data_IF_575679558011
#
_entry.id   IF_575679558011
#
_cell.length_a   1.000
_cell.length_b   1.000
_cell.length_c   1.000
_cell.angle_alpha   90.00
_cell.angle_beta   90.00
_cell.angle_gamma   90.00
#
_symmetry.space_group_name_H-M   'P 1'
#
loop_
_entity.id
_entity.type
_entity.pdbx_description
1 polymer ?
#
# COMPACT_ATOMS: atom_id res chain seq x y z
N UNK A 1 -6.21 30.66 54.06
CA UNK A 1 -6.71 31.67 54.80
C UNK A 1 -7.28 32.56 55.37
N UNK A 2 -8.28 31.92 56.01
CA UNK A 2 -9.28 32.90 57.39
C UNK A 2 -8.74 32.86 58.32
N UNK A 3 -7.91 31.93 59.23
CA UNK A 3 -7.34 32.41 60.38
C UNK A 3 -6.67 33.98 60.65
N UNK A 4 -5.85 34.49 59.44
CA UNK A 4 -4.60 35.65 59.45
C UNK A 4 -5.99 37.21 59.37
N UNK A 5 -7.24 36.87 59.43
CA UNK A 5 -7.88 38.32 58.53
C UNK A 5 -8.61 38.92 60.43
N UNK A 6 -8.43 37.67 61.31
CA UNK A 6 -9.18 37.79 63.26
C UNK A 6 -7.46 38.12 63.47
N UNK A 7 -6.96 37.38 63.38
CA UNK A 7 -5.39 37.86 64.25
C UNK A 7 -4.67 38.96 64.47
N UNK A 8 -4.70 39.78 63.02
CA UNK A 8 -3.98 41.12 62.79
C UNK A 8 -4.87 42.02 63.23
N UNK A 9 -6.27 42.20 63.55
CA UNK A 9 -6.99 43.31 64.14
C UNK A 9 -6.86 43.53 65.56
N UNK A 10 -6.80 41.53 65.93
CA UNK A 10 -6.77 41.61 67.24
C UNK A 10 -5.33 41.61 67.88
N UNK A 11 -4.09 41.68 67.46
CA UNK A 11 -2.98 42.03 67.90
C UNK A 11 -3.07 43.61 67.68
N UNK A 12 -3.06 43.69 66.84
CA UNK A 12 -3.75 45.76 66.71
C UNK A 12 -4.36 46.12 68.10
N UNK A 13 -5.21 45.32 68.53
CA UNK A 13 -6.27 45.63 69.86
C UNK A 13 -5.48 45.19 70.79
N UNK A 14 -4.66 44.50 71.05
CA UNK A 14 -3.87 44.14 72.23
C UNK A 14 -2.68 45.46 72.39
N UNK A 15 -1.65 45.70 70.75
CA UNK A 15 -0.87 46.82 71.09
C UNK A 15 -1.57 48.06 71.21
N UNK A 16 -2.60 48.49 70.73
CA UNK A 16 -2.93 49.77 70.95
C UNK A 16 -3.56 50.11 72.78
N UNK A 17 -4.26 49.04 73.47
CA UNK A 17 -4.45 48.57 74.74
C UNK A 17 -3.36 48.88 75.28
N UNK A 18 -2.08 48.20 74.97
CA UNK A 18 -0.89 48.13 75.78
C UNK A 18 -0.25 49.87 75.88
N UNK A 19 -0.37 50.33 74.70
CA UNK A 19 0.27 51.77 74.12
C UNK A 19 -0.41 52.70 75.29
N UNK A 20 -2.16 52.19 75.62
CA UNK A 20 -3.27 53.35 76.45
C UNK A 20 -2.54 53.33 77.87
N UNK A 21 -2.09 51.56 78.01
CA UNK A 21 -1.86 51.35 79.28
C UNK A 21 -0.53 51.93 79.81
N UNK A 22 0.80 51.86 78.93
CA UNK A 22 1.91 52.53 79.30
C UNK A 22 1.85 54.47 79.36
N UNK A 23 0.66 54.71 78.69
CA UNK A 23 0.54 56.56 79.06
C UNK A 23 -0.29 56.64 80.13
N UNK A 24 -0.97 55.71 80.38
CA UNK A 24 -1.98 56.34 81.71
C UNK A 24 -0.78 56.23 82.81
N UNK A 25 0.33 54.94 82.86
CA UNK A 25 0.90 54.65 84.38
C UNK A 25 2.16 55.69 84.19
N UNK A 26 2.66 55.81 83.16
CA UNK A 26 4.25 56.69 83.12
C UNK A 26 4.39 58.29 83.30
N UNK A 27 3.22 58.69 82.88
CA UNK A 27 3.20 60.33 82.34
C UNK A 27 4.63 60.88 82.08
N UNK A 28 5.05 60.33 81.05
CA UNK A 28 5.83 60.47 80.37
C UNK A 28 5.84 61.15 78.84
N UNK A 29 6.33 62.63 78.49
CA UNK A 29 6.31 63.14 77.16
C UNK A 29 6.81 61.67 76.12
N UNK A 30 7.93 61.03 76.79
CA UNK A 30 8.36 59.69 75.81
C UNK A 30 7.19 59.33 75.37
N UNK A 31 5.98 58.82 75.47
CA UNK A 31 5.11 58.09 75.42
C UNK A 31 4.27 58.88 73.83
N UNK A 32 3.97 59.95 74.17
CA UNK A 32 3.65 61.08 73.24
C UNK A 32 4.17 60.95 72.15
N UNK A 33 5.61 60.79 72.05
CA UNK A 33 6.07 61.04 70.84
C UNK A 33 6.13 59.30 69.95
N UNK A 34 6.42 58.07 71.14
CA UNK A 34 6.18 57.22 70.42
C UNK A 34 4.92 56.90 69.54
N UNK A 35 3.76 57.82 70.39
CA UNK A 35 2.36 57.53 69.58
C UNK A 35 2.24 58.12 68.19
N UNK A 36 2.84 59.26 68.57
CA UNK A 36 3.15 60.28 67.27
C UNK A 36 3.38 59.46 66.47
N UNK A 37 4.71 59.20 66.27
CA UNK A 37 5.37 58.93 65.15
C UNK A 37 4.89 56.90 64.89
N UNK A 38 4.10 56.00 65.75
CA UNK A 38 3.80 54.83 65.65
C UNK A 38 2.35 54.77 65.14
N UNK A 39 1.78 55.73 64.94
CA UNK A 39 0.24 56.13 63.97
C UNK A 39 0.58 56.16 62.85
N UNK A 40 1.34 57.00 61.81
CA UNK A 40 2.06 57.30 60.84
C UNK A 40 2.53 56.04 60.14
N UNK A 41 3.82 55.55 60.90
CA UNK A 41 4.59 53.90 60.21
C UNK A 41 3.21 53.24 60.40
N UNK A 42 2.27 52.98 61.05
CA UNK A 42 1.49 51.94 61.05
C UNK A 42 0.62 52.07 59.90
N UNK A 43 0.37 53.37 59.57
CA UNK A 43 -0.92 53.47 58.72
C UNK A 43 -0.13 53.14 57.13
N UNK A 44 1.62 53.57 57.20
CA UNK A 44 2.05 53.57 56.00
C UNK A 44 1.99 51.81 55.72
N UNK A 45 2.37 51.03 56.75
CA UNK A 45 3.04 49.53 56.74
C UNK A 45 1.35 49.24 56.25
N UNK A 46 0.40 49.55 56.85
CA UNK A 46 -0.94 49.07 56.48
C UNK A 46 -1.31 49.25 54.58
N UNK A 47 -1.02 50.62 54.35
CA UNK A 47 -0.82 51.03 52.98
C UNK A 47 0.23 49.97 52.34
N UNK A 48 1.43 49.64 52.32
CA UNK A 48 2.02 48.85 51.51
C UNK A 48 1.74 47.78 51.50
N UNK A 49 1.02 46.67 52.94
CA UNK A 49 0.72 45.77 52.92
C UNK A 49 -0.48 45.66 51.73
N UNK A 50 -1.68 46.25 52.09
CA UNK A 50 -2.48 46.41 50.66
C UNK A 50 -2.32 46.60 49.31
N UNK A 51 -1.41 47.21 49.27
CA UNK A 51 -0.56 47.86 47.87
C UNK A 51 0.12 46.35 47.44
N UNK A 52 0.97 45.75 48.26
CA UNK A 52 1.88 44.33 47.63
C UNK A 52 0.93 43.21 47.52
N UNK A 53 -0.54 43.16 48.63
CA UNK A 53 -1.21 42.10 48.39
C UNK A 53 -2.29 42.75 46.96
N UNK A 54 -2.32 43.86 46.62
CA UNK A 54 -2.76 44.28 45.42
C UNK A 54 -1.87 44.16 44.56
N UNK A 55 -1.14 44.24 44.02
CA UNK A 55 -0.21 44.21 43.18
C UNK A 55 0.39 42.88 42.89
N UNK A 56 0.45 41.80 43.79
CA UNK A 56 0.52 40.79 43.49
C UNK A 56 -0.51 39.97 43.30
N UNK A 57 -1.77 40.12 43.75
CA UNK A 57 -3.22 39.77 42.88
C UNK A 57 -3.37 40.00 41.21
N UNK A 58 -2.64 41.40 41.28
CA UNK A 58 -2.84 41.61 39.96
C UNK A 58 -1.56 41.13 38.94
N UNK A 59 -0.32 40.60 39.78
CA UNK A 59 0.48 39.82 38.76
C UNK A 59 0.21 38.48 39.24
N UNK A 60 -0.77 37.97 39.57
CA UNK A 60 -1.34 36.37 39.36
C UNK A 60 -2.59 36.40 38.53
N UNK A 61 -2.84 37.61 38.55
CA UNK A 61 -4.42 37.77 36.81
C UNK A 61 -3.87 37.80 36.11
N UNK A 62 -2.95 38.56 35.74
CA UNK A 62 -2.02 39.09 34.50
C UNK A 62 -1.35 37.84 34.20
N UNK A 63 -0.73 36.24 34.71
CA UNK A 63 -0.50 35.53 34.07
C UNK A 63 -0.69 34.28 34.05
N UNK A 64 -2.10 34.79 35.06
CA UNK A 64 -3.58 33.69 33.85
C UNK A 64 -3.95 34.23 32.96
N UNK A 65 -4.53 35.78 32.66
CA UNK A 65 -4.49 35.13 31.69
C UNK A 65 -3.45 35.22 30.57
N UNK A 66 -2.56 35.80 30.45
CA UNK A 66 -1.56 35.55 29.54
C UNK A 66 -1.17 34.24 29.03
N UNK A 67 -1.44 33.08 29.94
CA UNK A 67 -1.49 31.86 30.06
C UNK A 67 -2.39 31.65 29.37
N UNK A 68 -4.41 31.90 29.33
CA UNK A 68 -5.49 31.79 28.68
C UNK A 68 -5.41 32.22 27.43
N UNK A 69 -4.52 33.03 27.00
CA UNK A 69 -4.39 33.67 25.63
C UNK A 69 -3.68 32.76 25.03
N UNK A 70 -2.20 32.52 25.12
CA UNK A 70 -1.55 31.09 24.76
C UNK A 70 -2.12 30.31 24.37
N UNK A 71 -2.92 29.84 25.16
CA UNK A 71 -3.85 28.66 24.60
C UNK A 71 -4.23 28.45 23.79
N UNK A 72 -5.34 29.34 23.69
CA UNK A 72 -6.18 30.15 22.96
C UNK A 72 -5.73 30.29 21.07
N UNK A 73 -4.17 31.00 21.36
CA UNK A 73 -3.26 31.11 20.38
C UNK A 73 -2.45 29.80 19.85
N UNK A 74 -2.10 29.19 20.38
CA UNK A 74 -1.78 27.66 20.30
C UNK A 74 -2.58 26.54 19.84
N UNK A 75 -3.93 26.41 20.20
CA UNK A 75 -5.40 25.73 19.34
C UNK A 75 -5.06 26.25 18.12
N UNK A 76 -5.44 27.73 18.12
CA UNK A 76 -5.52 28.29 17.03
C UNK A 76 -4.58 27.88 15.69
N UNK A 77 -3.09 27.89 15.98
CA UNK A 77 -2.18 27.72 15.23
C UNK A 77 -2.09 26.10 14.51
N UNK A 78 -2.98 24.77 16.04
CA UNK A 78 -2.23 23.90 15.82
C UNK A 78 -3.55 23.68 14.74
N UNK A 79 -4.87 23.98 14.92
CA UNK A 79 -6.48 23.78 14.20
C UNK A 79 -6.04 24.75 12.64
N UNK A 80 -5.18 25.84 12.12
CA UNK A 80 -4.71 26.43 11.06
C UNK A 80 -3.96 25.05 10.32
N UNK A 81 -2.44 24.59 11.44
CA UNK A 81 -1.95 23.44 10.46
C UNK A 81 -2.85 22.30 9.86
N UNK A 82 -3.50 21.90 11.19
CA UNK A 82 -4.66 20.61 10.25
C UNK A 82 -5.22 21.03 9.15
N UNK A 83 -5.73 22.48 9.02
CA UNK A 83 -6.87 22.53 7.50
C UNK A 83 -5.82 22.44 6.63
N UNK A 84 -4.82 23.36 7.11
CA UNK A 84 -3.75 23.36 5.50
C UNK A 84 -3.30 21.90 5.26
N UNK A 85 -3.23 21.14 6.03
CA UNK A 85 -2.74 19.83 5.24
C UNK A 85 -4.24 19.18 4.81
N UNK A 86 -5.29 19.43 5.17
CA UNK A 86 -6.41 19.24 5.16
C UNK A 86 -6.25 19.47 3.19
N UNK A 87 -6.19 20.76 3.21
CA UNK A 87 -6.29 21.56 1.51
C UNK A 87 -5.33 20.86 0.99
N UNK A 88 -4.24 20.83 1.55
CA UNK A 88 -2.78 20.70 0.28
C UNK A 88 -2.27 19.21 0.19
N UNK A 89 -2.46 18.31 1.19
CA UNK A 89 -2.48 16.28 1.23
C UNK A 89 -3.11 16.11 0.65
N UNK A 90 -4.61 16.34 1.17
CA UNK A 90 -5.73 15.40 0.97
C UNK A 90 -6.72 16.25 -0.16
N UNK A 91 -6.52 17.69 -1.01
CA UNK A 91 -7.56 18.01 -1.90
C UNK A 91 -8.55 18.65 -1.32
N UNK A 92 -9.08 18.71 0.09
CA UNK A 92 -10.23 19.05 1.28
C UNK A 92 -10.46 20.41 1.12
N UNK A 93 -11.28 20.91 0.50
CA UNK A 93 -11.57 22.27 0.80
C UNK A 93 -11.73 22.97 2.12
N UNK A 94 -10.96 23.49 3.12
CA UNK A 94 -10.98 24.12 4.22
C UNK A 94 -10.76 25.63 3.97
N UNK A 95 -11.58 26.64 2.97
CA UNK A 95 -11.21 27.55 2.52
C UNK A 95 -12.17 28.89 3.62
N UNK A 96 -13.75 27.97 3.57
CA UNK A 96 -14.58 28.90 4.55
C UNK A 96 -14.12 28.77 5.67
N UNK A 97 -13.60 27.76 6.15
CA UNK A 97 -12.96 27.51 7.65
C UNK A 97 -11.85 28.16 7.76
N UNK A 98 -11.17 28.83 7.38
CA UNK A 98 -9.69 29.45 7.17
C UNK A 98 -10.24 30.81 7.95
N UNK A 99 -11.38 31.18 6.65
CA UNK A 99 -11.82 32.77 6.93
C UNK A 99 -12.11 32.70 8.32
N UNK A 100 -13.42 31.87 8.77
CA UNK A 100 -13.95 32.11 9.62
C UNK A 100 -12.86 32.15 10.87
N UNK A 101 -11.81 30.99 11.04
CA UNK A 101 -10.93 31.12 11.94
C UNK A 101 -10.27 32.93 11.62
N UNK A 102 -9.84 33.10 10.91
CA UNK A 102 -9.39 35.00 10.59
C UNK A 102 -9.96 35.91 11.59
N UNK A 103 -11.38 35.76 12.19
CA UNK A 103 -11.77 36.36 13.10
C UNK A 103 -11.42 35.65 14.54
N UNK A 104 -11.08 34.55 15.02
CA UNK A 104 -10.43 34.47 15.94
C UNK A 104 -8.81 34.82 15.85
N UNK A 105 -7.82 34.69 14.62
CA UNK A 105 -7.07 35.53 14.78
C UNK A 105 -7.46 37.20 14.69
N UNK A 106 -8.22 38.19 14.45
CA UNK A 106 -8.40 39.36 14.91
C UNK A 106 -8.96 39.76 16.40
N UNK A 107 -9.74 38.77 16.87
CA UNK A 107 -9.99 38.83 18.43
C UNK A 107 -8.67 38.71 19.25
N UNK A 108 -7.69 37.83 18.72
CA UNK A 108 -6.22 36.99 19.57
C UNK A 108 -5.94 38.95 19.40
N UNK A 109 -5.67 39.50 18.42
CA UNK A 109 -5.07 40.71 18.15
C UNK A 109 -5.45 41.84 19.15
N UNK A 110 -6.42 41.77 19.16
CA UNK A 110 -7.54 42.73 20.47
C UNK A 110 -7.03 42.02 21.79
N UNK A 111 -6.63 41.19 22.21
CA UNK A 111 -6.59 40.59 23.36
C UNK A 111 -4.49 41.21 23.72
N UNK A 112 -3.93 41.67 22.51
CA UNK A 112 -2.80 42.05 22.73
C UNK A 112 -1.70 40.70 22.14
N UNK A 113 -2.42 39.49 21.64
CA UNK A 113 -1.63 38.70 21.38
C UNK A 113 -1.48 38.06 19.51
N UNK A 114 -0.54 38.62 18.92
CA UNK A 114 -0.27 38.33 17.49
C UNK A 114 0.52 36.90 17.17
N UNK A 115 -0.09 36.28 16.24
CA UNK A 115 0.05 35.28 15.59
C UNK A 115 0.01 35.25 14.23
N UNK A 116 1.51 35.55 13.74
CA UNK A 116 2.47 35.58 13.21
C UNK A 116 3.68 34.75 12.80
N UNK A 117 3.18 33.22 12.92
CA UNK A 117 4.83 32.36 12.38
C UNK A 117 4.86 32.31 13.45
N UNK A 118 5.27 32.80 14.57
CA UNK A 118 5.79 32.99 16.07
C UNK A 118 4.43 33.60 17.01
N UNK A 119 3.64 33.35 18.10
CA UNK A 119 3.40 34.05 19.04
C UNK A 119 3.65 34.89 19.79
N UNK A 120 3.53 36.51 19.67
CA UNK A 120 3.94 37.38 20.93
C UNK A 120 2.96 37.82 21.41
N UNK A 121 3.13 38.13 22.55
CA UNK A 121 2.43 39.01 23.68
C UNK A 121 2.45 40.53 24.05
N UNK A 122 1.80 41.20 23.32
CA UNK A 122 1.84 42.51 24.28
C UNK A 122 1.33 42.87 25.60
N UNK A 123 2.27 43.07 26.51
CA UNK A 123 1.98 42.76 27.89
C UNK A 123 1.33 44.13 28.14
N UNK A 124 1.40 45.38 27.75
CA UNK A 124 0.68 46.24 27.84
C UNK A 124 -0.92 46.39 27.35
N UNK A 125 -1.39 46.04 26.29
CA UNK A 125 -2.64 45.25 25.88
C UNK A 125 -2.93 44.61 26.78
N UNK A 126 -2.48 43.32 27.30
CA UNK A 126 -3.21 42.82 28.15
C UNK A 126 -3.59 42.78 29.48
N UNK A 127 -3.09 44.33 29.66
CA UNK A 127 -3.30 44.80 31.22
C UNK A 127 -4.62 45.40 30.86
N UNK A 128 -5.08 45.43 30.17
CA UNK A 128 -6.51 46.29 29.55
C UNK A 128 -7.64 45.50 29.42
N UNK A 129 -7.47 44.00 29.14
CA UNK A 129 -8.20 43.10 28.69
C UNK A 129 -8.85 42.50 29.86
N UNK A 130 -10.38 42.16 30.04
CA UNK A 130 -11.36 41.62 30.84
C UNK A 130 -11.36 40.58 30.64
N UNK A 131 -11.43 39.22 31.33
CA UNK A 131 -11.49 37.73 31.47
C UNK A 131 -12.71 37.36 30.60
N UNK A 132 -13.75 38.94 30.60
CA UNK A 132 -14.91 38.29 29.51
C UNK A 132 -14.41 37.95 28.03
N UNK A 133 -13.46 39.23 27.94
CA UNK A 133 -13.22 39.34 26.04
C UNK A 133 -12.08 37.79 26.03
N UNK A 134 -11.54 37.29 27.32
CA UNK A 134 -10.96 35.79 26.65
C UNK A 134 -12.07 34.88 26.14
N UNK A 135 -12.92 34.65 27.59
CA UNK A 135 -13.73 33.81 27.63
C UNK A 135 -14.39 34.12 25.76
N UNK A 136 -14.84 35.53 25.72
CA UNK A 136 -15.87 35.57 24.27
C UNK A 136 -14.67 35.16 23.19
N UNK A 137 -13.41 35.34 23.40
CA UNK A 137 -12.38 34.98 22.05
C UNK A 137 -12.13 33.02 22.26
N UNK A 138 -12.68 32.77 22.99
CA UNK A 138 -12.67 31.20 23.68
C UNK A 138 -14.08 30.35 23.05
N UNK A 139 -14.83 31.11 23.11
CA UNK A 139 -16.35 31.38 22.66
C UNK A 139 -16.69 31.04 21.32
N UNK A 140 -15.69 32.14 20.53
CA UNK A 140 -15.71 32.29 19.24
C UNK A 140 -15.00 31.16 18.50
N UNK A 141 -14.00 30.64 19.19
CA UNK A 141 -13.10 29.57 18.74
C UNK A 141 -13.73 28.36 18.45
N UNK A 142 -14.24 28.04 19.85
CA UNK A 142 -14.91 26.54 20.19
C UNK A 142 -16.48 26.49 19.27
N UNK A 143 -16.42 27.61 19.05
CA UNK A 143 -18.16 27.76 18.24
C UNK A 143 -18.05 27.54 16.08
N UNK A 144 -16.47 28.26 16.35
CA UNK A 144 -16.16 27.94 15.05
C UNK A 144 -16.07 26.50 14.71
N UNK A 145 -14.88 25.59 15.93
CA UNK A 145 -14.64 24.45 15.44
C UNK A 145 -15.23 23.65 15.23
N UNK A 146 -16.48 23.78 16.42
CA UNK A 146 -17.80 22.61 16.27
C UNK A 146 -18.53 22.58 15.29
N UNK A 147 -19.05 23.95 14.91
CA UNK A 147 -19.73 23.90 13.05
C UNK A 147 -18.46 23.43 11.82
N UNK A 148 -17.93 23.61 12.11
CA UNK A 148 -16.96 23.37 10.67
C UNK A 148 -16.09 21.93 10.85
N UNK A 149 -15.74 21.28 12.40
CA UNK A 149 -15.64 19.99 11.95
C UNK A 149 -16.39 18.78 11.69
N UNK A 150 -17.86 19.33 11.94
CA UNK A 150 -18.86 18.33 11.13
C UNK A 150 -18.45 18.32 9.73
N UNK A 151 -18.41 19.36 9.36
CA UNK A 151 -18.15 19.39 7.95
C UNK A 151 -16.87 18.74 6.84
N UNK A 152 -16.06 19.13 7.95
CA UNK A 152 -15.01 18.52 7.47
C UNK A 152 -14.69 16.85 7.66
N UNK A 153 -15.66 16.45 8.81
CA UNK A 153 -15.76 15.01 8.66
C UNK A 153 -16.25 14.76 7.48
N UNK A 154 -17.41 15.20 7.13
CA UNK A 154 -18.09 14.58 6.24
C UNK A 154 -17.48 14.83 4.45
N UNK A 155 -17.02 16.00 4.67
CA UNK A 155 -15.94 16.13 3.39
C UNK A 155 -14.81 14.69 3.15
N UNK A 156 -14.23 15.08 4.25
CA UNK A 156 -13.50 13.97 4.95
C UNK A 156 -13.49 12.21 4.42
N UNK A 157 -14.74 11.42 4.64
CA UNK A 157 -15.23 10.86 4.44
C UNK A 157 -15.95 10.85 2.92
N UNK A 158 -16.27 11.72 2.55
CA UNK A 158 -16.74 11.63 0.53
C UNK A 158 -15.01 11.32 0.01
N UNK A 159 -13.82 11.86 0.85
CA UNK A 159 -12.92 12.06 -0.17
C UNK A 159 -12.41 10.99 0.09
N UNK A 160 -12.33 10.12 0.91
CA UNK A 160 -11.81 8.87 1.68
C UNK A 160 -12.54 7.77 0.26
N UNK A 161 -13.94 8.32 0.33
CA UNK A 161 -14.71 7.35 -0.35
C UNK A 161 -14.67 7.33 -2.15
N UNK A 162 -13.81 8.56 -2.09
CA UNK A 162 -13.27 9.04 -3.73
C UNK A 162 -12.26 8.22 -3.78
N UNK A 163 -11.57 7.91 -3.19
CA UNK A 163 -10.14 7.30 -3.70
C UNK A 163 -10.25 6.04 -3.41
N UNK A 164 -10.93 5.27 -2.46
CA UNK A 164 -11.66 3.82 -2.41
C UNK A 164 -11.98 3.52 -3.89
N UNK A 165 -13.36 4.18 -4.57
CA UNK A 165 -13.67 4.44 -5.85
C UNK A 165 -12.35 3.93 -6.63
N UNK A 166 -11.90 5.11 -6.75
CA UNK A 166 -10.03 4.94 -7.83
C UNK A 166 -9.58 3.96 -7.54
N UNK A 167 -9.08 3.58 -6.43
CA UNK A 167 -8.06 2.44 -6.33
C UNK A 167 -8.93 1.47 -6.71
N UNK A 168 -9.90 0.91 -6.40
CA UNK A 168 -11.08 0.17 -7.02
C UNK A 168 -10.53 -0.32 -8.61
N UNK A 169 -10.94 1.00 -8.87
CA UNK A 169 -11.02 1.32 -10.98
C UNK A 169 -9.49 1.15 -11.55
N UNK A 170 -8.43 1.58 -10.17
CA UNK A 170 -6.82 0.85 -10.77
C UNK A 170 -7.03 -0.46 -10.79
N UNK A 171 -7.58 -1.10 -9.79
CA UNK A 171 -7.77 -2.62 -9.61
C UNK A 171 -8.40 -3.22 -11.01
N UNK A 172 -9.59 -2.89 -11.16
CA UNK A 172 -10.37 -3.57 -12.75
C UNK A 172 -9.11 -3.09 -13.61
N UNK A 173 -8.69 -2.01 -13.68
CA UNK A 173 -7.50 -1.68 -15.00
C UNK A 173 -6.57 -2.60 -15.46
N UNK A 174 -5.96 -3.26 -14.34
CA UNK A 174 -5.07 -4.07 -14.15
C UNK A 174 -3.79 -4.30 -13.30
N UNK A 175 -4.45 -3.77 -12.26
CA UNK A 175 -2.97 -3.71 -11.29
C UNK A 175 -3.90 -4.74 -9.68
N UNK A 176 -4.11 -6.18 -10.16
CA UNK A 176 -4.66 -7.05 -8.85
C UNK A 176 -4.23 -6.66 -7.32
N UNK A 177 -2.64 -6.28 -7.90
CA UNK A 177 -2.16 -6.26 -6.41
C UNK A 177 -2.25 -5.58 -5.34
N UNK A 178 -2.69 -4.90 -5.60
CA UNK A 178 -3.82 -3.50 -4.66
C UNK A 178 -5.04 -3.82 -3.72
N UNK A 179 -5.84 -5.53 -4.10
CA UNK A 179 -6.79 -5.61 -3.33
C UNK A 179 -6.84 -5.83 -1.95
N UNK A 180 -5.41 -5.59 -0.84
CA UNK A 180 -5.33 -5.83 0.02
C UNK A 180 -5.54 -4.84 0.92
N UNK A 181 -4.86 -3.60 -0.17
CA UNK A 181 -5.24 -2.08 0.52
C UNK A 181 -6.55 -1.56 0.81
N UNK A 182 -7.59 -2.07 -0.79
CA UNK A 182 -8.66 -1.72 -1.12
C UNK A 182 -9.46 -2.35 0.30
N UNK A 183 -9.37 -3.35 0.67
CA UNK A 183 -10.08 -4.02 2.17
C UNK A 183 -9.93 -3.23 3.19
N UNK A 184 -8.76 -2.75 3.61
CA UNK A 184 -8.01 -2.10 4.91
C UNK A 184 -8.72 -0.57 4.63
N UNK A 185 -8.81 -0.15 3.33
CA UNK A 185 -9.47 0.96 3.18
C UNK A 185 -10.64 1.31 3.36
N UNK A 186 -11.58 -0.05 3.24
CA UNK A 186 -12.52 -0.30 3.39
C UNK A 186 -13.14 -0.02 5.04
N UNK A 187 -12.54 -1.16 5.38
CA UNK A 187 -12.69 -1.32 6.89
C UNK A 187 -12.11 -0.10 7.80
N UNK A 188 -11.43 0.67 7.15
CA UNK A 188 -11.14 2.07 7.73
C UNK A 188 -12.12 2.60 7.87
N UNK A 189 -12.77 3.34 6.41
CA UNK A 189 -13.98 3.72 6.40
C UNK A 189 -15.20 3.37 6.80
N UNK A 190 -15.40 2.00 7.13
CA UNK A 190 -16.46 1.60 8.82
C UNK A 190 -16.22 1.54 9.93
N UNK A 191 -14.91 2.13 10.20
CA UNK A 191 -14.71 2.30 11.63
C UNK A 191 -14.94 4.14 11.60
N UNK A 192 -14.32 4.71 10.83
CA UNK A 192 -14.34 6.38 9.94
C UNK A 192 -16.10 6.68 10.81
N UNK A 193 -16.95 5.61 10.48
CA UNK A 193 -18.48 6.03 10.61
C UNK A 193 -18.70 6.20 12.09
N UNK A 194 -17.29 6.20 13.33
CA UNK A 194 -17.83 6.01 14.60
C UNK A 194 -16.57 7.06 15.34
N UNK A 195 -16.47 7.88 14.46
CA UNK A 195 -14.93 8.84 15.64
C UNK A 195 -15.67 9.73 16.16
N UNK A 196 -14.71 10.25 16.99
CA UNK A 196 -14.84 11.28 18.03
C UNK A 196 -14.58 12.65 16.71
N UNK A 197 -15.31 13.25 16.13
CA UNK A 197 -15.84 14.24 15.30
C UNK A 197 -14.89 15.71 16.32
N UNK A 198 -13.30 15.46 15.89
CA UNK A 198 -12.65 16.73 16.30
C UNK A 198 -11.43 16.53 15.28
N UNK A 199 -10.97 17.80 15.08
CA UNK A 199 -10.53 18.12 13.96
C UNK A 199 -8.85 17.11 13.82
N UNK A 200 -8.07 17.19 15.09
CA UNK A 200 -7.16 15.87 15.58
C UNK A 200 -7.40 14.61 15.06
N UNK A 201 -8.55 13.95 15.33
CA UNK A 201 -9.09 13.04 15.43
C UNK A 201 -8.89 12.38 14.12
N UNK A 202 -9.80 13.50 13.05
CA UNK A 202 -9.74 13.46 11.23
C UNK A 202 -8.48 13.64 10.67
N UNK A 203 -7.38 14.49 11.50
CA UNK A 203 -6.69 14.55 10.70
C UNK A 203 -5.88 13.18 10.93
N UNK A 204 -5.64 12.43 12.14
CA UNK A 204 -5.18 10.94 12.34
C UNK A 204 -5.95 9.93 11.24
N UNK A 205 -7.01 10.31 11.61
CA UNK A 205 -7.46 9.68 10.55
C UNK A 205 -7.63 9.69 9.06
N UNK A 206 -7.00 10.48 8.45
CA UNK A 206 -7.03 10.84 6.97
C UNK A 206 -5.05 10.74 6.82
N UNK A 207 -4.12 10.47 7.83
CA UNK A 207 -3.00 10.44 7.93
C UNK A 207 -2.96 8.95 7.20
N UNK A 208 -3.96 7.76 8.18
CA UNK A 208 -3.76 6.38 8.12
C UNK A 208 -4.83 5.67 6.64
N UNK A 209 -5.50 7.32 5.91
CA UNK A 209 -5.64 6.85 4.38
C UNK A 209 -4.77 6.75 3.78
N UNK A 210 -4.02 7.72 3.78
CA UNK A 210 -2.90 8.19 3.07
C UNK A 210 -1.93 7.39 3.31
N UNK A 211 -1.60 6.49 4.50
CA UNK A 211 -0.30 5.63 4.28
C UNK A 211 -1.05 4.37 3.29
N UNK A 212 -2.28 4.39 3.65
CA UNK A 212 -3.21 2.69 2.84
C UNK A 212 -2.94 3.25 1.17
N UNK A 213 -3.09 4.63 0.83
CA UNK A 213 -2.77 4.53 -0.57
C UNK A 213 -1.32 5.31 -0.87
N UNK A 214 -0.79 5.46 -0.78
CA UNK A 214 0.85 5.67 -0.67
C UNK A 214 1.33 3.95 -1.17
N UNK A 215 1.09 3.18 -0.19
CA UNK A 215 1.65 2.10 0.05
C UNK A 215 0.77 1.20 -1.48
N UNK A 216 -0.45 1.14 -1.62
CA UNK A 216 -1.20 0.85 -2.99
C UNK A 216 -0.65 1.32 -3.85
N UNK A 217 -0.37 2.75 -4.61
CA UNK A 217 0.37 3.39 -5.63
C UNK A 217 1.74 2.64 -5.22
N UNK A 218 2.26 2.51 -4.43
CA UNK A 218 3.75 2.16 -4.80
C UNK A 218 3.66 0.75 -5.14
N UNK A 219 2.41 -0.12 -4.79
CA UNK A 219 2.47 -1.83 -4.94
C UNK A 219 2.13 -1.83 -6.86
N UNK A 220 1.20 -0.68 -7.31
CA UNK A 220 0.86 -0.55 -8.68
C UNK A 220 2.20 -0.20 -9.02
N UNK A 221 2.74 1.23 -8.91
CA UNK A 221 3.82 1.67 -9.88
C UNK A 221 5.18 0.51 -9.63
N UNK A 222 5.17 -0.19 -8.92
CA UNK A 222 5.80 -1.61 -9.11
C UNK A 222 5.43 -2.63 -9.90
N UNK A 223 4.74 -3.10 -10.64
CA UNK A 223 3.75 -3.64 -11.57
C UNK A 223 4.36 -2.72 -12.69
N UNK A 224 3.71 -1.67 -12.69
CA UNK A 224 4.12 -0.82 -13.96
C UNK A 224 5.58 -0.65 -14.20
N UNK A 225 6.15 -1.09 -13.50
CA UNK A 225 7.49 -1.18 -14.28
C UNK A 225 7.85 -2.22 -14.27
N UNK A 226 7.44 -3.50 -13.59
CA UNK A 226 7.59 -4.81 -14.37
C UNK A 226 7.19 -5.19 -15.63
N UNK A 227 5.40 -4.36 -15.71
CA UNK A 227 5.58 -4.57 -17.11
C UNK A 227 5.83 -3.58 -18.48
N UNK A 228 6.71 -2.51 -17.45
CA UNK A 228 7.15 -2.09 -18.98
C UNK A 228 8.70 -2.38 -18.99
N UNK A 229 9.58 -3.33 -17.97
CA UNK A 229 10.53 -4.07 -18.55
C UNK A 229 10.58 -5.01 -19.66
N UNK A 230 9.26 -5.69 -19.18
CA UNK A 230 8.17 -6.92 -20.37
C UNK A 230 8.12 -6.71 -21.25
N UNK A 231 7.28 -4.87 -21.37
CA UNK A 231 7.39 -4.56 -22.45
C UNK A 231 8.40 -4.62 -23.70
N UNK A 232 9.22 -3.86 -23.05
CA UNK A 232 10.81 -3.47 -23.69
C UNK A 232 11.74 -4.81 -23.93
N UNK A 233 12.02 -5.69 -22.95
CA UNK A 233 12.72 -6.95 -23.62
C UNK A 233 11.88 -8.10 -24.45
N UNK A 234 10.72 -8.40 -24.45
CA UNK A 234 10.02 -9.13 -24.60
C UNK A 234 8.96 -8.88 -26.06
N UNK A 235 8.92 -7.56 -26.01
CA UNK A 235 7.76 -7.46 -27.20
C UNK A 235 8.33 -6.62 -28.15
N UNK A 236 9.60 -6.14 -27.63
CA UNK A 236 10.47 -4.58 -28.44
C UNK A 236 9.76 -3.46 -28.72
N UNK A 237 8.75 -3.36 -27.77
CA UNK A 237 8.08 -2.05 -28.15
C UNK A 237 9.01 -0.63 -27.51
N UNK A 238 8.52 0.77 -27.71
CA UNK A 238 9.14 1.62 -27.76
C UNK A 238 8.02 2.12 -25.57
N UNK A 239 9.34 1.80 -25.07
CA UNK A 239 8.28 2.03 -23.64
C UNK A 239 9.31 3.34 -23.40
N UNK A 240 9.62 4.35 -23.57
CA UNK A 240 10.02 5.32 -23.53
C UNK A 240 8.96 6.81 -22.99
N UNK A 241 7.79 6.50 -23.11
CA UNK A 241 6.70 7.47 -22.94
C UNK A 241 6.75 7.25 -21.72
N UNK A 242 6.46 5.31 -21.12
CA UNK A 242 6.04 4.70 -20.05
C UNK A 242 6.98 5.32 -18.48
N UNK A 243 8.36 4.49 -19.30
CA UNK A 243 9.49 5.51 -17.90
C UNK A 243 9.70 6.66 -17.53
N UNK A 244 8.94 7.63 -18.31
CA UNK A 244 8.46 9.11 -18.19
C UNK A 244 7.19 9.13 -17.34
N UNK A 245 6.31 8.54 -17.57
CA UNK A 245 5.03 8.65 -16.77
C UNK A 245 5.32 7.82 -15.37
N UNK A 246 6.66 6.82 -15.28
CA UNK A 246 6.99 6.05 -14.25
C UNK A 246 7.65 7.40 -13.00
N UNK A 247 8.20 7.98 -13.25
CA UNK A 247 9.01 8.84 -12.90
C UNK A 247 7.86 10.01 -12.53
N UNK A 248 6.93 10.68 -13.28
CA UNK A 248 5.63 11.44 -12.88
C UNK A 248 4.97 10.73 -11.25
N UNK A 249 4.95 9.44 -11.58
CA UNK A 249 4.35 8.67 -10.35
C UNK A 249 4.86 8.64 -9.39
N UNK A 250 6.66 8.12 -9.42
CA UNK A 250 7.16 8.65 -8.92
C UNK A 250 7.09 10.08 -7.35
N UNK A 251 7.27 11.15 -8.28
CA UNK A 251 7.33 12.25 -7.93
C UNK A 251 5.78 12.99 -7.20
N UNK A 252 4.83 12.10 -7.89
CA UNK A 252 3.58 12.53 -7.17
C UNK A 252 3.34 12.00 -5.77
N UNK A 253 3.42 10.58 -5.40
CA UNK A 253 3.96 9.85 -4.06
C UNK A 253 4.78 10.72 -3.59
N UNK A 254 5.87 11.13 -3.64
CA UNK A 254 7.10 11.94 -2.84
C UNK A 254 6.40 12.83 -2.45
N UNK A 255 5.70 13.80 -2.47
CA UNK A 255 4.71 14.98 -2.89
C UNK A 255 3.31 14.81 -2.20
N UNK A 256 2.74 13.66 -2.19
CA UNK A 256 1.92 13.37 -1.58
C UNK A 256 0.57 13.68 -2.26
N UNK A 257 0.59 13.33 -3.29
CA UNK A 257 -0.08 14.39 -4.81
C UNK A 257 -1.04 12.93 -5.16
N UNK A 258 -1.94 12.19 -4.17
CA UNK A 258 -2.12 10.79 -4.75
C UNK A 258 -3.73 10.99 -6.07
N UNK A 259 -4.19 11.83 -5.58
CA UNK A 259 -5.03 11.43 -7.14
C UNK A 259 -4.41 12.22 -8.71
N UNK A 260 -3.28 13.11 -8.72
CA UNK A 260 -1.82 12.53 -9.67
C UNK A 260 -1.33 11.39 -9.95
N UNK A 261 -0.91 10.83 -8.97
CA UNK A 261 -0.42 9.57 -9.54
C UNK A 261 -0.81 8.53 -9.54
N UNK A 262 -3.11 8.43 -8.89
CA UNK A 262 -4.16 7.09 -9.30
C UNK A 262 -4.15 7.90 -10.86
N UNK A 263 -4.28 8.88 -11.51
CA UNK A 263 -4.99 9.41 -12.64
C UNK A 263 -3.81 9.30 -13.41
N UNK A 264 -2.31 9.39 -13.76
CA UNK A 264 -1.68 8.90 -14.14
C UNK A 264 -0.71 7.06 -14.84
N UNK A 265 -1.46 6.37 -13.34
CA UNK A 265 -1.46 5.39 -13.32
C UNK A 265 -2.38 4.39 -14.46
N UNK A 266 -3.40 4.97 -14.02
CA UNK A 266 -4.86 4.68 -15.09
C UNK A 266 -4.36 4.64 -16.07
N UNK A 267 -3.78 6.04 -16.65
CA UNK A 267 -3.67 5.99 -18.13
C UNK A 267 -2.35 5.33 -18.41
N UNK A 268 -1.57 5.09 -17.63
CA UNK A 268 -0.35 3.89 -18.50
C UNK A 268 -0.36 2.56 -18.33
N UNK A 269 -1.17 1.88 -17.26
CA UNK A 269 -1.56 0.72 -17.18
C UNK A 269 -2.69 0.63 -19.09
N UNK A 270 -3.56 1.62 -19.18
CA UNK A 270 -4.15 1.59 -20.30
C UNK A 270 -3.43 1.63 -21.94
N UNK A 271 -2.07 2.14 -21.58
CA UNK A 271 -1.18 2.27 -22.34
C UNK A 271 -0.11 1.31 -22.81
N UNK A 272 0.14 0.46 -21.47
CA UNK A 272 0.76 -0.96 -21.55
C UNK A 272 -0.12 -1.73 -21.91
N UNK A 273 -1.63 -2.30 -21.76
CA UNK A 273 -2.47 -2.90 -22.34
C UNK A 273 -2.05 -2.78 -23.79
N UNK A 274 -2.50 -1.02 -24.54
CA UNK A 274 -2.30 -1.06 -25.81
C UNK A 274 -1.06 -1.59 -26.58
N UNK A 275 -0.57 -1.41 -26.19
CA UNK A 275 1.61 -1.67 -26.26
C UNK A 275 1.62 -3.19 -26.14
N UNK A 276 0.98 -3.85 -25.16
CA UNK A 276 1.18 -5.61 -24.86
C UNK A 276 0.38 -6.43 -25.65
N UNK A 277 -1.04 -5.79 -26.36
CA UNK A 277 -2.10 -6.24 -26.70
C UNK A 277 -1.84 -7.23 -27.81
N UNK A 278 -1.02 -7.13 -28.58
CA UNK A 278 -0.56 -7.63 -30.13
C UNK A 278 0.30 -9.42 -29.57
N UNK A 279 1.44 -8.22 -28.72
CA UNK A 279 2.72 -9.47 -28.40
C UNK A 279 1.84 -10.90 -27.12
N UNK A 280 0.98 -10.47 -26.24
CA UNK A 280 -0.11 -11.39 -25.63
C UNK A 280 -0.94 -12.19 -26.37
N UNK A 281 -1.78 -11.57 -27.26
CA UNK A 281 -3.04 -12.07 -28.19
C UNK A 281 -2.12 -13.47 -28.89
N UNK A 282 -0.82 -13.16 -29.85
CA UNK A 282 -0.01 -13.95 -30.17
C UNK A 282 0.54 -14.91 -29.81
N UNK A 283 0.91 -14.45 -28.55
CA UNK A 283 1.76 -15.73 -27.44
C UNK A 283 0.75 -16.42 -26.67
N UNK A 284 -0.44 -15.86 -26.50
CA UNK A 284 -1.41 -16.81 -26.05
C UNK A 284 -2.10 -17.85 -26.91
N UNK A 285 -1.91 -17.18 -28.06
CA UNK A 285 -2.80 -18.51 -28.99
C UNK A 285 -1.49 -19.76 -29.65
N UNK A 286 -0.25 -19.20 -29.70
CA UNK A 286 0.89 -19.53 -29.61
C UNK A 286 0.89 -21.40 -28.74
N UNK A 287 0.79 -20.88 -27.18
CA UNK A 287 0.66 -21.52 -26.23
C UNK A 287 -0.64 -22.76 -26.11
N UNK A 288 -1.43 -22.25 -26.17
CA UNK A 288 -2.66 -22.75 -26.30
C UNK A 288 -2.67 -24.12 -27.35
N UNK A 289 -1.98 -24.02 -28.54
CA UNK A 289 -1.87 -24.57 -29.71
C UNK A 289 -0.65 -25.43 -29.41
N UNK A 290 0.48 -25.21 -28.88
CA UNK A 290 1.22 -26.25 -28.04
C UNK A 290 0.60 -27.31 -27.32
N UNK A 291 -0.19 -26.90 -26.30
CA UNK A 291 -0.96 -27.78 -25.42
C UNK A 291 -1.63 -29.21 -26.17
N UNK A 292 -2.42 -28.73 -27.44
CA UNK A 292 -2.96 -29.44 -28.47
C UNK A 292 -2.04 -30.39 -28.83
N UNK A 293 -0.60 -30.35 -29.12
CA UNK A 293 0.35 -31.05 -29.98
C UNK A 293 0.96 -31.81 -28.74
N UNK A 294 1.15 -31.10 -27.18
CA UNK A 294 1.93 -32.16 -26.35
C UNK A 294 0.55 -33.27 -26.10
N UNK A 295 -0.70 -33.25 -25.86
CA UNK A 295 -1.92 -33.84 -25.49
C UNK A 295 -2.08 -35.04 -25.95
N UNK A 296 -1.95 -34.95 -27.60
CA UNK A 296 -1.76 -35.74 -28.47
C UNK A 296 -0.40 -37.21 -28.26
N UNK A 297 0.27 -36.42 -27.63
CA UNK A 297 1.02 -37.41 -26.97
C UNK A 297 1.69 -38.29 -25.68
N UNK A 298 0.45 -37.66 -25.05
CA UNK A 298 0.61 -38.41 -23.98
C UNK A 298 -0.32 -39.70 -23.59
N UNK A 299 0.24 -40.32 -22.99
CA UNK A 299 -0.50 -41.61 -22.37
C UNK A 299 -0.90 -41.69 -21.48
N UNK A 300 -0.62 -41.24 -20.15
CA UNK A 300 -1.07 -41.27 -18.58
C UNK A 300 -2.37 -40.29 -18.42
N UNK A 301 -3.00 -40.49 -17.65
CA UNK A 301 -3.84 -39.39 -17.00
C UNK A 301 -3.43 -38.68 -16.50
N UNK A 302 -2.50 -39.08 -15.37
CA UNK A 302 -1.76 -37.78 -14.49
C UNK A 302 -1.31 -36.92 -15.14
N UNK A 303 -0.30 -37.25 -16.60
CA UNK A 303 0.30 -35.74 -17.61
C UNK A 303 -1.02 -35.44 -18.34
N UNK A 304 -2.07 -36.29 -18.50
CA UNK A 304 -3.08 -35.31 -19.49
C UNK A 304 -3.66 -34.28 -18.12
N UNK A 305 -4.10 -34.62 -17.13
CA UNK A 305 -4.29 -33.35 -15.68
C UNK A 305 -3.59 -32.48 -15.88
N UNK A 306 -2.17 -32.42 -15.67
CA UNK A 306 -1.12 -31.75 -15.55
C UNK A 306 -1.31 -30.43 -16.64
N UNK A 307 -1.15 -31.14 -18.22
CA UNK A 307 -1.09 -30.29 -19.12
C UNK A 307 -2.55 -29.59 -19.11
N UNK A 308 -3.81 -30.46 -18.52
CA UNK A 308 -5.15 -29.80 -19.03
C UNK A 308 -5.19 -28.48 -17.90
N UNK A 309 -4.35 -28.58 -16.68
CA UNK A 309 -4.21 -27.51 -15.91
C UNK A 309 -3.34 -26.28 -16.36
N UNK A 310 -1.90 -26.59 -16.93
CA UNK A 310 -2.29 -25.65 -17.69
C UNK A 310 -2.68 -24.72 -18.56
N UNK A 311 -3.23 -25.84 -19.51
CA UNK A 311 -4.32 -25.51 -20.50
C UNK A 311 -5.56 -24.15 -20.10
N UNK A 312 -6.10 -24.68 -18.99
CA UNK A 312 -6.94 -23.99 -18.05
C UNK A 312 -6.23 -22.67 -17.75
N UNK A 313 -5.48 -22.57 -17.25
CA UNK A 313 -4.44 -21.50 -16.33
C UNK A 313 -3.94 -20.45 -17.91
N UNK A 314 -3.84 -21.00 -18.57
CA UNK A 314 -3.42 -20.20 -19.92
C UNK A 314 -4.61 -19.34 -20.42
N UNK A 315 -5.47 -20.41 -20.84
CA UNK A 315 -6.94 -19.90 -20.84
C UNK A 315 -7.71 -18.67 -20.03
N UNK A 316 -7.38 -18.92 -18.84
CA UNK A 316 -7.89 -17.51 -18.03
C UNK A 316 -6.95 -16.59 -17.63
N UNK A 317 -5.69 -16.32 -18.21
CA UNK A 317 -5.33 -14.98 -18.59
C UNK A 317 -5.91 -14.29 -19.54
N UNK A 318 -6.70 -13.40 -19.12
CA UNK A 318 -7.51 -12.28 -19.78
C UNK A 318 -7.42 -10.94 -20.38
N UNK A 319 -6.33 -10.29 -19.92
CA UNK A 319 -5.45 -8.98 -19.98
C UNK A 319 -3.86 -9.35 -20.29
N UNK A 320 -3.60 -8.72 -21.32
CA UNK A 320 -2.27 -7.96 -21.71
C UNK A 320 -1.52 -7.78 -20.55
N UNK A 321 -1.91 -6.73 -19.36
CA UNK A 321 -1.10 -6.80 -17.90
C UNK A 321 -0.59 -8.52 -17.39
N UNK A 322 -1.40 -9.39 -17.58
CA UNK A 322 -0.80 -10.91 -17.65
C UNK A 322 0.29 -11.94 -17.84
N UNK A 323 0.50 -11.04 -19.25
CA UNK A 323 1.65 -11.75 -20.12
C UNK A 323 2.74 -12.44 -18.97
N UNK A 324 3.33 -11.48 -18.32
CA UNK A 324 3.99 -12.59 -17.13
C UNK A 324 3.93 -13.67 -16.88
N UNK A 325 2.47 -14.05 -15.99
CA UNK A 325 1.76 -15.32 -16.33
C UNK A 325 1.71 -16.08 -17.24
N UNK A 326 1.16 -15.68 -18.34
CA UNK A 326 0.89 -15.71 -19.38
C UNK A 326 2.49 -16.66 -19.31
N UNK A 327 3.46 -16.05 -19.80
CA UNK A 327 4.88 -17.06 -19.88
C UNK A 327 5.52 -17.69 -18.57
N UNK A 328 5.12 -17.55 -17.59
CA UNK A 328 5.29 -18.32 -16.56
C UNK A 328 4.50 -19.82 -16.83
N UNK A 329 3.33 -20.10 -17.16
CA UNK A 329 2.68 -21.18 -17.78
C UNK A 329 3.01 -21.72 -18.75
N UNK A 330 3.69 -20.76 -19.86
CA UNK A 330 4.30 -20.90 -21.15
C UNK A 330 5.38 -21.82 -21.03
N UNK A 331 6.15 -21.38 -20.43
CA UNK A 331 7.60 -21.94 -19.92
C UNK A 331 7.44 -23.24 -19.16
N UNK A 332 6.44 -23.46 -18.26
CA UNK A 332 6.06 -24.66 -17.78
C UNK A 332 5.48 -25.80 -18.80
N UNK A 333 4.95 -25.23 -19.69
CA UNK A 333 3.93 -26.23 -20.74
C UNK A 333 5.75 -26.67 -21.81
N UNK A 334 6.24 -25.78 -21.86
CA UNK A 334 7.56 -25.93 -23.28
C UNK A 334 8.77 -26.96 -22.48
N UNK A 335 8.68 -26.77 -20.93
CA UNK A 335 9.58 -27.77 -20.07
C UNK A 335 8.60 -29.19 -20.30
N UNK A 336 7.07 -29.32 -19.97
CA UNK A 336 6.55 -30.67 -19.89
C UNK A 336 6.74 -31.04 -21.57
N UNK A 337 6.70 -30.27 -22.44
CA UNK A 337 6.95 -30.93 -23.76
C UNK A 337 7.83 -31.20 -24.14
N UNK A 338 9.21 -30.83 -23.92
CA UNK A 338 10.32 -31.10 -23.77
C UNK A 338 10.44 -32.86 -23.21
N UNK A 339 10.20 -33.14 -22.56
CA UNK A 339 9.72 -33.69 -21.57
C UNK A 339 9.19 -35.44 -21.88
N UNK A 340 7.91 -34.70 -21.98
CA UNK A 340 6.99 -35.87 -23.50
C UNK A 340 7.45 -36.12 -24.51
N UNK A 341 8.40 -35.61 -25.42
CA UNK A 341 8.81 -35.55 -26.34
C UNK A 341 10.14 -37.14 -25.88
N UNK A 342 10.91 -36.65 -25.16
CA UNK A 342 11.87 -37.37 -24.43
C UNK A 342 11.20 -38.95 -24.77
N UNK A 343 10.18 -38.60 -23.11
CA UNK A 343 9.89 -40.26 -23.14
C UNK A 343 9.55 -40.97 -24.08
N UNK A 344 8.47 -40.39 -24.84
CA UNK A 344 8.46 -41.22 -26.69
C UNK A 344 9.45 -41.77 -27.18
N UNK A 345 10.38 -40.78 -27.31
CA UNK A 345 11.57 -41.04 -27.76
C UNK A 345 12.32 -42.71 -27.30
N UNK A 346 12.41 -42.16 -25.91
CA UNK A 346 13.10 -43.39 -24.99
C UNK A 346 12.24 -44.59 -25.10
N UNK A 347 10.74 -44.63 -25.62
CA UNK A 347 9.68 -46.22 -25.67
C UNK A 347 9.74 -46.20 -27.30
N UNK A 348 10.04 -45.41 -28.26
CA UNK A 348 10.45 -45.88 -29.66
C UNK A 348 11.62 -46.66 -29.26
N UNK A 349 12.71 -46.10 -28.76
CA UNK A 349 13.87 -47.09 -28.37
C UNK A 349 14.06 -48.35 -28.16
N UNK A 350 13.12 -48.35 -27.17
CA UNK A 350 12.88 -49.44 -26.65
C UNK A 350 11.96 -50.77 -27.71
N UNK A 351 11.30 -50.06 -28.42
CA UNK A 351 10.37 -50.62 -29.11
C UNK A 351 11.29 -51.34 -30.30
N UNK A 352 12.08 -50.69 -30.76
CA UNK A 352 13.18 -50.82 -31.74
C UNK A 352 14.20 -52.14 -31.57
N UNK A 353 14.77 -52.14 -29.96
CA UNK A 353 15.73 -52.75 -29.49
C UNK A 353 14.91 -54.23 -29.09
N UNK A 354 13.44 -54.11 -29.03
CA UNK A 354 12.58 -55.86 -28.83
C UNK A 354 12.37 -55.95 -29.78
N UNK A 355 11.96 -55.19 -31.48
CA UNK A 355 12.42 -55.60 -32.71
C UNK A 355 13.25 -56.42 -33.37
N UNK A 356 14.78 -55.58 -32.65
CA UNK A 356 15.84 -56.23 -33.16
C UNK A 356 15.96 -57.42 -32.51
N UNK A 357 15.64 -57.66 -31.28
CA UNK A 357 16.06 -58.83 -30.27
C UNK A 357 14.98 -60.03 -30.97
N UNK A 358 13.82 -59.82 -31.61
CA UNK A 358 13.11 -60.72 -32.47
C UNK A 358 13.62 -61.04 -33.73
N UNK A 359 14.71 -60.44 -33.80
CA UNK A 359 15.22 -61.02 -35.14
C UNK A 359 14.61 -60.99 -36.70
N UNK A 360 13.97 -59.74 -36.75
CA UNK A 360 12.63 -60.57 -38.55
C UNK A 360 13.66 -60.56 -39.63
N UNK A 361 13.02 -61.33 -40.70
CA UNK A 361 13.37 -61.29 -41.89
C UNK A 361 13.69 -60.15 -42.13
N UNK A 362 14.68 -59.67 -42.66
CA UNK A 362 14.91 -57.94 -43.15
C UNK A 362 14.51 -57.86 -44.72
N UNK A 363 14.49 -59.48 -45.73
CA UNK A 363 13.51 -58.92 -46.46
C UNK A 363 11.93 -58.31 -46.28
N UNK A 364 11.51 -58.50 -45.22
CA UNK A 364 9.81 -58.24 -45.23
C UNK A 364 9.92 -56.70 -44.45
N UNK A 365 10.86 -56.92 -43.09
CA UNK A 365 10.81 -56.07 -42.19
C UNK A 365 12.01 -54.47 -42.51
N UNK A 366 12.30 -54.06 -43.37
CA UNK A 366 13.30 -53.11 -43.68
C UNK A 366 14.05 -52.40 -42.54
N UNK A 367 15.00 -51.89 -41.87
CA UNK A 367 15.55 -51.63 -40.95
C UNK A 367 16.31 -50.00 -40.85
N UNK A 368 15.56 -49.02 -40.46
CA UNK A 368 16.21 -47.55 -39.58
C UNK A 368 15.82 -47.69 -38.52
N UNK A 369 16.88 -47.30 -37.97
CA UNK A 369 17.00 -47.45 -36.72
C UNK A 369 17.48 -45.94 -36.10
N UNK A 370 16.68 -45.61 -35.36
CA UNK A 370 16.89 -43.89 -34.83
C UNK A 370 17.60 -43.58 -33.99
N UNK A 371 17.90 -44.27 -33.29
CA UNK A 371 18.31 -44.57 -31.39
C UNK A 371 19.44 -42.85 -31.60
N UNK A 372 20.05 -43.10 -32.33
CA UNK A 372 21.21 -41.25 -31.88
C UNK A 372 20.79 -40.43 -32.54
N UNK A 373 20.49 -40.04 -34.01
CA UNK A 373 20.43 -38.85 -34.34
C UNK A 373 19.23 -37.69 -33.66
N UNK A 374 17.79 -38.85 -33.33
CA UNK A 374 16.82 -37.77 -32.86
C UNK A 374 16.80 -37.12 -31.27
N UNK A 375 17.45 -37.89 -30.66
CA UNK A 375 17.96 -36.95 -29.32
C UNK A 375 18.72 -35.99 -29.55
N UNK A 376 19.30 -35.99 -30.37
CA UNK A 376 19.83 -34.65 -30.74
C UNK A 376 19.16 -33.28 -31.20
N UNK A 377 18.13 -33.82 -32.00
CA UNK A 377 17.23 -33.09 -32.26
C UNK A 377 16.40 -32.32 -31.22
N UNK A 378 16.41 -33.30 -30.11
CA UNK A 378 15.87 -32.77 -29.34
C UNK A 378 16.89 -31.84 -28.14
N UNK A 379 17.92 -32.00 -28.40
CA UNK A 379 18.95 -30.98 -27.23
C UNK A 379 18.69 -29.46 -28.29
N UNK A 380 18.68 -29.56 -29.34
CA UNK A 380 18.97 -28.55 -30.09
C UNK A 380 17.68 -27.73 -30.02
N UNK A 381 16.19 -28.48 -29.74
CA UNK A 381 14.91 -28.13 -29.19
C UNK A 381 15.26 -27.51 -27.77
N UNK A 382 15.82 -28.05 -26.90
CA UNK A 382 16.01 -27.14 -25.93
C UNK A 382 16.79 -26.14 -25.88
N UNK A 383 17.89 -26.25 -26.75
CA UNK A 383 18.29 -24.97 -26.86
C UNK A 383 17.97 -23.44 -27.71
N UNK A 384 17.07 -23.82 -28.24
CA UNK A 384 15.94 -22.87 -29.07
C UNK A 384 15.29 -22.84 -28.14
N UNK A 385 14.64 -23.66 -27.16
CA UNK A 385 13.32 -23.09 -26.22
C UNK A 385 13.53 -21.45 -24.93
N UNK A 386 15.19 -21.33 -25.12
CA UNK A 386 15.19 -19.85 -24.44
C UNK A 386 15.18 -18.68 -25.39
N UNK A 387 15.62 -18.70 -26.57
CA UNK A 387 15.31 -17.61 -27.75
C UNK A 387 14.47 -17.60 -28.45
N UNK A 388 13.76 -18.14 -29.23
CA UNK A 388 12.98 -18.38 -30.25
C UNK A 388 11.93 -19.65 -29.94
N UNK A 389 10.38 -18.94 -29.08
CA UNK A 389 9.26 -19.60 -28.75
C UNK A 389 8.87 -19.97 -29.87
N UNK A 390 8.40 -18.93 -31.19
CA UNK A 390 7.79 -19.48 -32.06
C UNK A 390 8.66 -20.52 -33.09
N UNK A 391 9.87 -20.04 -32.85
CA UNK A 391 10.92 -21.56 -33.61
C UNK A 391 10.78 -22.74 -32.67
N UNK A 392 10.54 -22.87 -31.73
CA UNK A 392 10.03 -23.90 -30.30
C UNK A 392 9.45 -24.42 -30.93
N UNK A 393 8.36 -24.29 -31.00
CA UNK A 393 6.62 -24.47 -30.75
C UNK A 393 6.53 -25.09 -32.09
N UNK A 394 6.63 -24.86 -33.58
CA UNK A 394 7.23 -25.22 -34.75
C UNK A 394 8.24 -26.17 -35.21
N UNK A 395 9.00 -26.19 -34.59
CA UNK A 395 9.96 -27.53 -34.19
C UNK A 395 9.32 -28.63 -33.66
N UNK A 396 9.09 -28.29 -32.23
CA UNK A 396 8.58 -29.20 -31.90
C UNK A 396 7.20 -30.56 -31.94
N UNK A 397 6.53 -29.31 -32.80
CA UNK A 397 5.52 -29.99 -33.53
C UNK A 397 5.84 -31.14 -34.51
N UNK A 398 6.66 -30.80 -35.55
CA UNK A 398 7.07 -31.72 -36.49
C UNK A 398 7.80 -32.94 -35.81
N UNK A 399 9.11 -32.67 -34.71
CA UNK A 399 9.33 -34.05 -34.08
C UNK A 399 8.33 -34.72 -33.58
N UNK A 400 7.15 -33.87 -32.67
CA UNK A 400 5.78 -34.60 -32.23
C UNK A 400 5.35 -35.51 -33.37
N UNK A 401 4.88 -35.32 -34.27
CA UNK A 401 4.43 -35.79 -35.15
C UNK A 401 5.13 -37.28 -36.08
N UNK A 402 6.14 -36.79 -35.95
CA UNK A 402 7.01 -37.73 -36.35
C UNK A 402 7.17 -38.99 -35.35
N UNK A 403 7.66 -38.73 -34.11
CA UNK A 403 7.13 -39.42 -32.81
C UNK A 403 5.99 -40.53 -32.94
N UNK A 404 4.89 -39.65 -32.89
CA UNK A 404 3.83 -40.15 -32.79
C UNK A 404 3.53 -41.43 -34.13
N UNK A 405 3.85 -41.08 -35.19
CA UNK A 405 3.34 -41.94 -36.31
C UNK A 405 4.23 -43.17 -36.09
N UNK A 406 5.96 -42.94 -35.30
CA UNK A 406 6.76 -43.78 -35.66
C UNK A 406 6.65 -45.13 -34.71
N UNK A 407 6.01 -44.48 -33.47
CA UNK A 407 5.64 -45.03 -32.27
C UNK A 407 4.55 -46.17 -32.19
N UNK A 408 3.77 -45.90 -33.20
CA UNK A 408 2.40 -46.71 -34.02
C UNK A 408 2.98 -47.27 -34.61
N UNK A 409 3.86 -47.14 -36.06
CA UNK A 409 4.52 -48.19 -36.45
C UNK A 409 5.03 -49.29 -36.34
N UNK A 410 6.06 -48.80 -35.11
CA UNK A 410 6.20 -49.80 -34.30
C UNK A 410 6.13 -51.00 -33.44
N UNK A 411 4.85 -50.29 -32.83
CA UNK A 411 4.21 -51.22 -32.26
C UNK A 411 3.36 -52.02 -32.94
N UNK A 412 2.47 -51.86 -33.80
CA UNK A 412 1.70 -52.96 -34.87
C UNK A 412 2.86 -53.37 -36.04
N UNK A 413 4.41 -52.69 -35.78
CA UNK A 413 5.35 -53.82 -36.90
C UNK A 413 5.42 -55.15 -35.75
N UNK A 414 6.05 -54.53 -34.32
CA UNK A 414 6.09 -55.78 -33.53
C UNK A 414 5.15 -56.38 -32.61
N UNK A 415 3.88 -56.42 -33.04
CA UNK A 415 2.78 -56.88 -32.65
C UNK A 415 3.00 -58.03 -33.71
N UNK A 416 2.88 -57.96 -35.38
CA UNK A 416 2.65 -58.56 -36.04
C UNK A 416 4.03 -60.00 -36.23
N UNK A 417 5.13 -59.24 -36.11
CA UNK A 417 6.46 -60.02 -35.76
C UNK A 417 5.97 -61.47 -34.84
N UNK A 418 5.54 -60.41 -32.98
CA UNK A 418 5.37 -61.45 -32.72
C UNK A 418 4.24 -62.60 -32.66
N UNK A 419 3.30 -61.84 -33.44
CA UNK A 419 1.81 -62.85 -33.70
C UNK A 419 2.96 -64.24 -35.13
N UNK A 420 3.69 -63.98 -35.90
CA UNK A 420 4.02 -64.57 -36.93
C UNK A 420 4.92 -65.58 -36.18
N UNK A 421 5.65 -65.30 -34.88
CA UNK A 421 6.83 -66.00 -34.33
C UNK A 421 5.99 -67.27 -33.84
N UNK A 422 4.82 -66.71 -32.92
CA UNK A 422 3.60 -67.89 -32.63
C UNK A 422 2.97 -68.59 -33.05
N UNK A 423 3.17 -67.78 -34.50
CA UNK A 423 2.26 -69.11 -35.23
C UNK A 423 2.88 -70.27 -36.70
N UNK A 424 4.45 -70.14 -36.52
CA UNK A 424 5.20 -70.60 -37.08
C UNK A 424 5.23 -72.69 -36.53
N UNK A 425 4.98 -73.43 -37.02
CA UNK A 425 5.15 -74.37 -36.58
C UNK A 425 6.52 -75.26 -35.73
N UNK A 426 6.22 -75.58 -34.92
CA UNK A 426 7.43 -76.76 -34.03
C UNK A 426 7.45 -77.64 -34.33
N UNK A 427 8.40 -77.73 -36.09
CA UNK A 427 9.32 -78.22 -36.20
C UNK A 427 9.93 -79.07 -35.27
N UNK A 428 9.45 -79.92 -34.41
CA UNK A 428 9.79 -81.34 -33.76
C UNK A 428 10.29 -81.85 -34.82
N UNK A 429 11.55 -82.42 -35.02
CA UNK A 429 12.26 -83.46 -35.78
C UNK A 429 12.25 -84.54 -35.22
N UNK A 430 11.08 -85.43 -35.76
CA UNK A 430 11.41 -87.13 -35.33
C UNK A 430 12.04 -87.54 -36.41
N UNK A 431 13.25 -88.15 -36.23
CA UNK A 431 14.17 -89.06 -37.00
C UNK A 431 13.25 -90.14 -36.55
N UNK A 432 12.63 -90.44 -37.71
CA UNK A 432 12.17 -92.12 -38.06
C UNK A 432 13.73 -92.73 -38.82
N UNK A 433 13.38 -94.27 -38.45
CA UNK A 433 14.49 -95.38 -38.51
C UNK A 433 14.11 -95.34 -40.58
N UNK A 434 15.87 -95.47 -41.07
CA UNK A 434 15.70 -96.82 -42.38
C UNK A 434 15.03 -96.82 -42.90
N UNK A 435 15.13 -97.59 -44.63
CA UNK A 435 16.35 -98.37 -44.39
C UNK A 435 16.73 -98.31 -46.21
N UNK A 436 17.81 -99.03 -45.75
CA UNK A 436 18.72 -99.99 -46.92
C UNK A 436 20.19 -100.00 -47.75
N UNK A 437 20.82 -100.41 -47.63
CA UNK A 437 21.09 -101.88 -47.88
C UNK A 437 22.39 -102.60 -47.06
#
# INVERSE_FOLDING_TARGET
MKRYRLIVPLVFLVLIALGIFILFNTGSDLAITIILLFIPAMIAISFLVRYLVTVRKRGITERVMERDVMRIADRYREERRILYDFEHKYGISTREFMEELSKVKEGLLELGCEVNGRTKIDRVKLRKVVFADIEWANKLFEGIKDRHEVVLYSRMMDKSSEYLGQLKELEVAGYPNIQSQIERLESKLRTGERIIVDSLELSLFMNDVGSILEEALRSALHEAHRLEVVGREIANVDTSRIRTDIKIVEHSIEHENYENAIRVLKSMIERLNALLKDAFEQYKAEVLELTIAVFELLDTSEDKAEVGALKTNIAACMSPSEIAKLREYGDALIRKSIATLEKVYHQIFELEAEIAEANPPTEVYPVEYWSKNKMEEVEELKSAATTDVKGFIRRYRLLAADAHSRLLYDTERLKRITEELQSAPSDKTTEEDTPGK
#
